data_IF_503349333957
#
_entry.id   IF_503349333957
#
_cell.length_a   1.000
_cell.length_b   1.000
_cell.length_c   1.000
_cell.angle_alpha   90.00
_cell.angle_beta   90.00
_cell.angle_gamma   90.00
#
_symmetry.space_group_name_H-M   'P 1'
#
loop_
_entity.id
_entity.type
_entity.pdbx_description
1 polymer ?
#
# COMPACT_ATOMS: atom_id res chain seq x y z
N UNK A 1 11.41 -2.91 16.98
CA UNK A 1 9.86 -3.22 17.35
C UNK A 1 9.01 -2.00 16.90
N UNK A 2 8.93 -1.10 16.79
CA UNK A 2 8.20 -0.26 16.23
C UNK A 2 7.90 -0.31 14.26
N UNK A 3 8.76 -0.42 13.28
CA UNK A 3 9.18 -1.21 12.26
C UNK A 3 8.13 -2.33 12.01
N UNK A 4 8.64 -3.32 12.65
CA UNK A 4 7.76 -4.39 12.86
C UNK A 4 6.33 -4.34 13.40
N UNK A 5 6.04 -3.43 13.93
CA UNK A 5 4.36 -3.15 13.72
C UNK A 5 4.10 -2.59 13.12
N UNK A 6 4.50 -1.56 12.67
CA UNK A 6 4.16 -0.83 11.03
C UNK A 6 3.97 -2.18 10.03
N UNK A 7 5.28 -2.98 10.09
CA UNK A 7 4.92 -3.93 8.92
C UNK A 7 3.84 -5.17 9.25
N UNK A 8 3.22 -5.44 10.51
CA UNK A 8 2.09 -6.11 10.85
C UNK A 8 0.85 -5.48 10.70
N UNK A 9 0.49 -4.29 10.63
CA UNK A 9 0.01 -3.09 9.95
C UNK A 9 -0.81 -3.49 9.38
N UNK A 10 0.18 -3.87 8.19
CA UNK A 10 -0.34 -4.19 6.49
C UNK A 10 -1.13 -5.46 6.75
N UNK A 11 -0.91 -6.77 7.33
CA UNK A 11 -1.65 -7.70 7.21
C UNK A 11 -2.86 -7.81 7.98
N UNK A 12 -3.00 -6.92 9.13
CA UNK A 12 -3.74 -6.54 10.23
C UNK A 12 -4.90 -5.63 9.44
N UNK A 13 -4.80 -4.63 8.43
CA UNK A 13 -5.36 -3.81 7.56
C UNK A 13 -5.58 -4.27 6.19
N UNK A 14 -5.26 -5.45 6.29
CA UNK A 14 -6.18 -6.49 4.57
C UNK A 14 -4.98 -5.58 3.57
N UNK A 15 -3.87 -5.40 3.50
CA UNK A 15 -3.16 -4.83 2.15
C UNK A 15 -2.34 -3.33 2.53
N UNK A 16 -3.61 -2.46 3.40
CA UNK A 16 -3.10 -0.82 3.86
C UNK A 16 -2.09 -1.05 5.06
N UNK A 17 -1.35 -0.10 5.26
CA UNK A 17 0.21 0.16 5.84
C UNK A 17 -0.26 1.42 6.96
N UNK A 18 -0.26 0.77 8.44
CA UNK A 18 -0.38 2.04 9.23
C UNK A 18 1.48 2.66 9.23
N UNK A 19 0.79 4.42 9.37
CA UNK A 19 2.22 4.78 9.74
C UNK A 19 1.81 5.30 11.27
N UNK A 20 3.23 5.04 12.33
CA UNK A 20 3.07 5.26 13.75
C UNK A 20 2.90 6.30 14.10
N UNK A 21 2.46 7.24 15.00
CA UNK A 21 2.76 8.47 15.21
C UNK A 21 2.28 8.58 17.25
N UNK A 22 3.17 9.11 17.56
CA UNK A 22 2.71 9.75 18.95
C UNK A 22 2.43 10.60 19.49
N UNK A 23 1.98 11.58 18.73
CA UNK A 23 1.85 12.86 19.36
C UNK A 23 0.49 12.81 18.30
N UNK A 24 -1.18 13.24 18.99
CA UNK A 24 -2.14 13.42 18.42
C UNK A 24 -2.34 14.64 18.14
N UNK A 25 -2.43 15.95 19.12
CA UNK A 25 -1.90 17.46 19.01
C UNK A 25 -0.81 18.34 19.51
N UNK A 26 -1.28 19.33 19.48
CA UNK A 26 -0.30 20.59 19.74
C UNK A 26 -1.40 21.25 20.22
N UNK A 27 -1.29 21.48 21.69
CA UNK A 27 -1.98 22.52 22.32
C UNK A 27 -1.66 24.07 22.76
N UNK A 28 -1.96 25.49 22.63
CA UNK A 28 -1.03 26.40 23.01
C UNK A 28 -1.51 26.58 24.26
N UNK A 29 -0.98 27.37 24.88
CA UNK A 29 -1.34 28.03 26.67
C UNK A 29 -2.82 28.77 26.68
N UNK A 30 -3.30 28.93 25.62
CA UNK A 30 -4.91 29.53 25.25
C UNK A 30 -5.84 28.49 25.44
N UNK A 31 -5.73 27.16 24.56
CA UNK A 31 -6.00 26.10 24.81
C UNK A 31 -6.57 25.96 23.22
N UNK A 32 -6.06 26.98 22.57
CA UNK A 32 -5.79 26.66 20.68
C UNK A 32 -5.34 25.52 20.55
N UNK A 33 -6.10 24.68 19.01
CA UNK A 33 -5.13 23.30 18.74
C UNK A 33 -4.34 24.49 17.83
N UNK A 34 -3.06 24.41 18.05
CA UNK A 34 -1.83 24.60 16.91
C UNK A 34 -1.49 23.46 16.18
N UNK A 35 -1.48 22.12 16.01
CA UNK A 35 -1.49 20.79 15.38
C UNK A 35 -2.49 20.47 16.09
N UNK A 36 -2.93 19.30 14.50
CA UNK A 36 -3.72 18.20 14.65
C UNK A 36 -2.51 16.85 13.83
N UNK A 37 -2.93 15.70 14.31
CA UNK A 37 -2.20 14.70 13.79
C UNK A 37 -3.23 13.82 13.42
N UNK A 38 -3.23 13.41 11.96
CA UNK A 38 -4.23 12.42 11.14
C UNK A 38 -3.25 10.76 11.17
N UNK A 39 -3.94 10.20 11.56
CA UNK A 39 -3.07 8.32 10.92
C UNK A 39 -3.16 8.79 9.19
N UNK A 40 -1.86 8.29 9.29
CA UNK A 40 -1.49 7.88 7.98
C UNK A 40 -1.69 6.87 7.17
N UNK A 41 -2.44 6.24 6.47
CA UNK A 41 -2.24 4.65 6.01
C UNK A 41 -2.08 4.76 4.10
N UNK A 42 -1.10 3.81 4.07
CA UNK A 42 -0.64 3.93 2.89
C UNK A 42 -1.49 2.92 2.23
N UNK A 43 -2.68 2.83 1.17
CA UNK A 43 -3.31 2.39 0.52
C UNK A 43 -2.77 1.08 -0.28
N UNK A 44 -3.06 0.02 -0.51
CA UNK A 44 -2.89 -0.76 -1.43
C UNK A 44 -0.91 -0.87 -0.96
N UNK A 45 -0.73 -1.13 0.03
CA UNK A 45 0.60 -1.88 0.07
C UNK A 45 1.36 -3.07 -0.21
N UNK A 46 0.10 -3.75 -0.35
CA UNK A 46 0.37 -5.09 -0.07
C UNK A 46 -1.57 -5.41 -1.15
N UNK A 47 -1.40 -6.38 -1.71
CA UNK A 47 -2.64 -6.90 -2.36
C UNK A 47 -3.34 -7.55 -0.91
N UNK A 48 -4.61 -6.74 -1.52
CA UNK A 48 -6.02 -7.62 -0.05
C UNK A 48 -5.76 -9.36 -0.23
N UNK A 49 -6.20 -9.78 -1.05
CA UNK A 49 -6.24 -11.14 -1.33
C UNK A 49 -4.92 -11.75 -0.50
N UNK A 50 -3.26 -11.11 -1.22
CA UNK A 50 -2.61 -11.78 -0.61
C UNK A 50 -2.65 -11.66 1.10
N UNK A 51 -2.89 -10.47 1.47
CA UNK A 51 -2.82 -9.96 2.62
C UNK A 51 -3.67 -10.85 3.69
N UNK A 52 -4.87 -11.61 3.10
CA UNK A 52 -5.99 -12.36 3.19
C UNK A 52 -5.49 -13.64 3.95
N UNK A 53 -4.65 -14.18 2.64
CA UNK A 53 -3.89 -15.49 2.66
C UNK A 53 -2.38 -15.18 3.52
N UNK A 54 -1.89 -14.30 3.94
CA UNK A 54 -1.12 -14.60 5.39
C UNK A 54 -1.83 -14.05 6.26
N UNK A 55 -2.82 -13.40 6.76
CA UNK A 55 -3.93 -13.50 8.02
C UNK A 55 -4.44 -14.79 8.58
N UNK A 56 -4.47 -15.77 6.97
CA UNK A 56 -5.31 -16.85 7.43
C UNK A 56 -3.92 -17.65 8.06
N UNK A 57 -2.72 -17.95 7.09
CA UNK A 57 -1.57 -19.11 7.50
C UNK A 57 -1.16 -18.01 9.06
N UNK A 58 -1.11 -17.02 9.62
CA UNK A 58 -0.70 -16.57 10.77
C UNK A 58 -1.58 -17.26 11.73
N UNK A 59 -3.30 -17.10 11.49
CA UNK A 59 -3.95 -18.00 12.06
C UNK A 59 -3.64 -19.37 12.50
N UNK A 60 -3.34 -19.87 11.87
CA UNK A 60 -2.65 -21.29 11.85
C UNK A 60 -1.77 -21.29 12.72
N UNK A 61 -0.49 -20.39 12.61
CA UNK A 61 0.63 -20.24 13.50
C UNK A 61 0.09 -20.11 15.36
N UNK A 62 -0.79 -19.88 15.35
CA UNK A 62 -1.52 -19.30 16.41
C UNK A 62 -2.07 -20.81 17.03
N UNK A 63 -3.03 -21.50 16.11
CA UNK A 63 -4.20 -22.56 16.34
C UNK A 63 -3.55 -23.95 16.26
N UNK A 64 -2.35 -24.18 15.15
CA UNK A 64 -1.70 -25.16 14.91
C UNK A 64 -0.40 -25.27 14.90
N UNK A 65 0.27 -23.96 15.09
CA UNK A 65 1.83 -24.11 15.01
C UNK A 65 2.57 -23.88 16.38
N UNK A 66 3.82 -23.03 15.66
CA UNK A 66 5.07 -22.74 17.21
C UNK A 66 4.27 -21.76 18.03
N UNK A 67 3.07 -21.09 17.86
CA UNK A 67 2.19 -19.69 18.07
C UNK A 67 1.21 -20.13 19.43
N UNK A 68 1.03 -21.94 19.57
CA UNK A 68 -0.17 -21.89 20.07
C UNK A 68 -0.40 -21.28 21.45
N UNK A 69 0.80 -20.97 22.28
CA UNK A 69 1.02 -20.30 23.22
C UNK A 69 -0.29 -18.73 23.34
N UNK A 70 -0.33 -18.48 22.40
CA UNK A 70 -1.16 -17.04 22.00
C UNK A 70 -2.66 -17.59 22.11
N UNK A 71 -2.45 -19.34 22.12
CA UNK A 71 -4.40 -19.43 21.48
C UNK A 71 -4.85 -18.94 22.58
N UNK A 72 -4.86 -18.64 23.95
CA UNK A 72 -6.28 -17.77 25.11
C UNK A 72 -6.06 -16.02 24.29
N UNK A 73 -5.52 -15.70 23.24
CA UNK A 73 -6.19 -14.33 22.83
C UNK A 73 -7.03 -14.61 21.65
N UNK A 74 -8.39 -14.44 21.69
CA UNK A 74 -9.33 -14.38 20.74
C UNK A 74 -9.05 -13.47 19.31
N UNK A 75 -8.87 -14.37 18.71
CA UNK A 75 -8.94 -14.17 17.19
C UNK A 75 -7.00 -13.90 16.89
N UNK A 76 -6.50 -14.20 17.53
CA UNK A 76 -5.20 -13.97 17.53
C UNK A 76 -4.13 -14.31 16.05
N UNK A 77 -3.80 -13.63 15.34
CA UNK A 77 -2.73 -13.77 14.36
C UNK A 77 -1.06 -13.29 14.53
N UNK A 78 0.26 -14.46 14.60
CA UNK A 78 1.16 -14.20 14.99
C UNK A 78 2.24 -15.04 14.13
N UNK A 79 3.29 -14.57 14.17
CA UNK A 79 4.85 -15.78 13.86
C UNK A 79 5.66 -15.64 15.17
N UNK A 80 6.07 -16.34 15.59
CA UNK A 80 7.25 -16.75 16.27
C UNK A 80 8.11 -16.49 15.47
N UNK A 81 9.41 -15.45 15.77
CA UNK A 81 11.27 -15.21 15.63
C UNK A 81 11.67 -15.76 16.60
N UNK A 82 13.24 -16.34 16.31
CA UNK A 82 14.32 -16.27 17.12
C UNK A 82 15.55 -16.85 16.45
N UNK A 83 16.69 -15.89 16.40
CA UNK A 83 18.16 -15.48 15.90
C UNK A 83 19.03 -16.80 16.19
N UNK A 84 19.31 -17.39 15.33
CA UNK A 84 20.00 -18.47 15.63
C UNK A 84 21.33 -18.41 16.60
N UNK A 85 21.55 -17.26 16.89
CA UNK A 85 22.61 -16.87 18.38
C UNK A 85 22.02 -16.73 19.06
N UNK A 86 20.91 -17.05 19.28
CA UNK A 86 19.90 -17.26 20.46
C UNK A 86 19.91 -15.71 20.98
N UNK A 87 20.14 -14.86 20.65
CA UNK A 87 20.12 -13.43 21.13
C UNK A 87 18.53 -13.24 21.22
N UNK A 88 18.12 -13.12 20.25
CA UNK A 88 16.58 -12.26 19.95
C UNK A 88 15.18 -13.53 20.15
N UNK A 89 14.32 -13.33 20.56
CA UNK A 89 13.18 -14.20 21.14
C UNK A 89 11.87 -12.99 20.86
N UNK A 90 11.78 -13.02 19.65
CA UNK A 90 10.46 -12.29 19.04
C UNK A 90 9.36 -13.43 18.56
N UNK A 91 8.03 -12.23 19.07
CA UNK A 91 6.44 -12.37 18.86
C UNK A 91 5.95 -11.25 17.83
N UNK A 92 5.51 -11.87 16.97
CA UNK A 92 4.90 -10.45 16.38
C UNK A 92 2.88 -10.93 15.70
N UNK A 93 2.63 -10.15 15.83
CA UNK A 93 0.96 -10.30 15.62
C UNK A 93 -0.12 -9.48 15.97
N UNK A 94 -1.33 -9.59 15.77
CA UNK A 94 -2.28 -8.71 15.99
C UNK A 94 -3.60 -9.53 16.36
N UNK A 95 -4.60 -8.40 17.04
CA UNK A 95 -6.00 -9.36 16.88
C UNK A 95 -6.56 -8.30 17.16
N UNK A 96 -7.64 -8.33 16.96
CA UNK A 96 -9.01 -7.67 16.64
C UNK A 96 -8.71 -6.06 16.49
N UNK A 97 -7.70 -5.15 15.76
CA UNK A 97 -8.03 -4.34 15.12
C UNK A 97 -6.50 -3.49 15.80
N UNK A 98 -5.64 -4.66 16.64
CA UNK A 98 -4.51 -4.05 17.39
C UNK A 98 -3.40 -4.52 17.11
N UNK A 99 -2.29 -4.57 16.82
CA UNK A 99 -1.17 -4.71 16.76
C UNK A 99 -0.12 -5.10 18.18
N UNK A 100 0.22 -5.63 17.94
CA UNK A 100 2.12 -5.96 19.01
C UNK A 100 2.50 -6.81 19.03
N UNK A 101 3.62 -6.11 19.78
CA UNK A 101 5.13 -6.84 19.20
C UNK A 101 5.92 -7.58 20.16
N UNK A 102 6.29 -8.37 20.52
CA UNK A 102 7.23 -8.72 21.85
C UNK A 102 8.76 -9.03 21.17
N UNK A 103 9.28 -8.90 21.89
CA UNK A 103 11.06 -8.99 22.14
C UNK A 103 11.42 -9.12 23.20
N UNK A 104 11.91 -10.02 23.26
CA UNK A 104 12.84 -10.35 24.68
C UNK A 104 14.28 -10.76 24.47
N UNK A 105 15.47 -10.02 24.65
CA UNK A 105 16.88 -10.31 24.48
C UNK A 105 17.73 -10.25 26.46
N UNK A 106 19.15 -10.53 26.26
CA UNK A 106 19.52 -10.63 27.52
C UNK A 106 20.67 -9.36 27.46
N UNK A 107 20.16 -8.16 27.57
CA UNK A 107 20.91 -6.93 27.60
C UNK A 107 21.89 -7.02 28.48
N UNK A 108 23.34 -6.35 28.42
CA UNK A 108 24.09 -5.93 28.99
C UNK A 108 24.53 -4.68 28.69
N UNK A 109 24.26 -3.88 29.52
CA UNK A 109 24.27 -2.06 29.62
C UNK A 109 25.81 -2.05 29.43
N UNK A 110 26.73 -0.94 29.02
CA UNK A 110 27.96 -0.39 29.17
C UNK A 110 27.88 0.91 28.61
N UNK A 111 28.87 1.44 29.74
CA UNK A 111 28.68 2.80 30.22
C UNK A 111 29.55 3.79 28.97
N UNK A 112 28.58 4.77 28.96
CA UNK A 112 28.92 5.44 27.60
C UNK A 112 29.05 4.57 25.85
N UNK A 113 28.60 3.86 26.15
CA UNK A 113 28.42 2.76 24.81
C UNK A 113 27.26 2.32 24.24
N UNK A 114 27.09 1.00 23.18
CA UNK A 114 25.97 0.88 22.74
C UNK A 114 25.53 -0.52 23.69
N UNK A 115 24.78 -1.03 24.43
CA UNK A 115 24.51 -2.47 24.83
C UNK A 115 24.99 -3.52 23.94
N UNK A 116 25.27 -4.94 24.70
CA UNK A 116 25.77 -5.67 24.37
C UNK A 116 24.58 -6.86 24.15
N UNK A 117 24.71 -7.67 23.26
CA UNK A 117 23.18 -8.48 23.63
C UNK A 117 23.98 -10.10 23.79
N UNK A 118 23.52 -10.86 25.09
CA UNK A 118 24.44 -11.94 25.03
C UNK A 118 23.15 -13.28 24.95
N UNK A 119 23.41 -14.57 24.47
CA UNK A 119 22.66 -15.92 24.40
C UNK A 119 21.95 -16.01 25.55
N UNK A 120 20.85 -15.64 25.09
CA UNK A 120 19.62 -16.23 26.21
C UNK A 120 19.53 -17.47 26.89
N UNK A 121 19.19 -18.24 27.41
CA UNK A 121 18.72 -19.58 28.03
C UNK A 121 18.65 -20.24 27.10
N UNK A 122 18.96 -21.47 26.57
CA UNK A 122 18.01 -22.11 25.79
C UNK A 122 16.59 -22.78 25.93
N UNK A 123 15.71 -22.47 26.64
CA UNK A 123 14.60 -22.58 27.11
C UNK A 123 13.73 -20.68 26.26
N UNK A 124 14.77 -20.24 26.11
CA UNK A 124 14.12 -18.57 25.95
C UNK A 124 13.67 -18.93 24.19
N UNK A 125 12.68 -19.16 23.60
CA UNK A 125 12.35 -18.54 22.04
C UNK A 125 10.75 -18.22 21.78
N UNK A 126 10.53 -17.45 20.78
CA UNK A 126 9.41 -16.77 20.54
C UNK A 126 8.69 -17.15 21.23
N UNK A 127 8.16 -18.56 20.41
CA UNK A 127 7.37 -19.77 21.07
C UNK A 127 7.05 -20.05 22.49
N UNK A 128 8.13 -19.64 23.57
CA UNK A 128 7.76 -19.67 24.88
C UNK A 128 7.44 -18.37 25.67
N UNK A 129 9.00 -17.73 26.32
CA UNK A 129 8.80 -16.98 26.86
C UNK A 129 8.13 -15.94 26.09
N UNK A 130 8.11 -15.15 25.07
CA UNK A 130 8.13 -13.84 24.27
C UNK A 130 6.31 -14.10 24.27
N UNK A 131 5.85 -15.10 23.29
CA UNK A 131 4.26 -15.28 23.22
C UNK A 131 3.65 -15.36 24.29
N UNK A 132 4.25 -15.75 25.56
CA UNK A 132 3.26 -15.65 26.84
C UNK A 132 2.78 -14.20 27.04
N UNK A 133 4.44 -13.23 26.92
CA UNK A 133 4.02 -12.74 27.59
C UNK A 133 3.16 -11.22 26.80
N UNK A 134 3.50 -11.48 25.42
CA UNK A 134 2.71 -11.08 24.23
C UNK A 134 1.02 -11.61 24.68
N UNK A 135 1.13 -12.15 25.44
CA UNK A 135 -0.49 -13.03 24.90
C UNK A 135 -1.32 -12.00 26.43
N UNK A 136 -0.59 -11.97 27.88
CA UNK A 136 -0.67 -11.15 28.71
C UNK A 136 -0.83 -9.70 28.36
N UNK A 137 -0.14 -9.17 27.74
CA UNK A 137 -0.67 -7.97 27.26
C UNK A 137 -1.60 -7.77 26.33
N UNK A 138 -1.59 -8.53 24.88
CA UNK A 138 -2.60 -8.56 23.97
C UNK A 138 -4.06 -8.27 24.46
N UNK A 139 -4.24 -9.44 25.36
CA UNK A 139 -5.87 -9.80 26.20
C UNK A 139 -5.95 -8.14 26.83
N UNK A 140 -5.37 -7.39 27.66
CA UNK A 140 -5.47 -6.10 28.21
C UNK A 140 -5.67 -5.33 26.97
N UNK A 141 -4.73 -5.20 26.22
CA UNK A 141 -4.74 -4.34 24.87
C UNK A 141 -6.39 -4.64 24.25
N UNK A 142 -6.67 -5.38 23.88
CA UNK A 142 -7.84 -5.69 22.94
C UNK A 142 -9.01 -5.48 24.48
N UNK A 143 -9.09 -5.88 25.24
CA UNK A 143 -10.04 -5.51 25.94
C UNK A 143 -10.48 -4.05 26.26
N UNK A 144 -9.46 -3.01 26.41
CA UNK A 144 -9.25 -1.99 26.07
C UNK A 144 -9.51 -0.86 25.05
N UNK A 145 -8.81 -1.34 24.05
CA UNK A 145 -9.07 -1.03 22.23
C UNK A 145 -9.33 -1.82 21.01
N UNK A 146 -9.68 -3.02 21.49
CA UNK A 146 -10.00 -4.06 20.26
C UNK A 146 -11.24 -3.75 19.72
N UNK A 147 -11.15 -3.93 18.42
CA UNK A 147 -12.59 -3.86 17.43
C UNK A 147 -12.07 -5.09 16.61
N UNK A 148 -13.24 -5.30 16.15
CA UNK A 148 -13.36 -6.78 15.62
C UNK A 148 -13.68 -6.60 14.18
N UNK A 149 -12.51 -7.32 14.08
CA UNK A 149 -12.44 -7.03 12.32
C UNK A 149 -12.63 -8.09 11.04
N UNK A 150 -13.82 -7.44 10.63
CA UNK A 150 -14.27 -8.75 9.33
C UNK A 150 -13.24 -9.22 8.43
N UNK A 151 -13.00 -10.66 9.16
CA UNK A 151 -11.85 -11.82 7.88
C UNK A 151 -12.43 -12.71 7.05
N UNK A 152 -12.34 -12.70 5.75
CA UNK A 152 -12.45 -14.16 5.17
C UNK A 152 -12.67 -14.81 6.31
N UNK A 153 -13.14 -16.91 5.78
CA UNK A 153 -12.65 -17.45 6.58
C UNK A 153 -11.57 -18.53 5.65
N UNK A 154 -11.29 -19.35 6.38
CA UNK A 154 -9.85 -20.20 5.82
C UNK A 154 -10.73 -20.89 4.49
N UNK A 155 -11.69 -21.52 4.35
CA UNK A 155 -12.47 -22.32 3.36
C UNK A 155 -12.27 -21.31 2.18
N UNK A 156 -12.41 -19.94 1.78
CA UNK A 156 -12.98 -18.61 1.11
C UNK A 156 -11.39 -18.61 0.88
N UNK A 157 -10.33 -18.62 1.42
CA UNK A 157 -9.23 -18.23 1.10
C UNK A 157 -8.55 -19.44 0.66
N UNK A 158 -8.48 -20.56 1.15
CA UNK A 158 -8.03 -22.56 0.31
C UNK A 158 -8.68 -22.74 0.59
N UNK A 159 -8.94 -23.76 -0.90
CA UNK A 159 -9.59 -24.94 -1.34
C UNK A 159 -8.50 -25.84 -1.47
N UNK A 160 -8.60 -26.85 -1.14
CA UNK A 160 -7.52 -28.41 -0.96
C UNK A 160 -6.12 -27.91 -0.81
N UNK A 161 -6.06 -27.08 0.43
CA UNK A 161 -4.83 -26.26 0.61
C UNK A 161 -4.11 -25.73 -0.06
N UNK A 162 -4.37 -24.95 -1.22
CA UNK A 162 -3.90 -24.16 -2.56
C UNK A 162 -5.03 -22.74 -2.69
N UNK A 163 -4.41 -21.53 -2.43
CA UNK A 163 -5.50 -20.67 -2.95
C UNK A 163 -6.19 -20.43 -3.48
N UNK A 164 -7.16 -20.29 -3.32
CA UNK A 164 -8.94 -20.28 -4.69
C UNK A 164 -7.99 -19.07 -5.17
N UNK A 165 -7.99 -19.31 -6.16
CA UNK A 165 -7.91 -18.71 -7.03
C UNK A 165 -9.14 -18.26 -7.64
N UNK A 166 -9.18 -16.96 -8.05
CA UNK A 166 -10.41 -15.83 -8.74
C UNK A 166 -10.45 -17.07 -10.13
N UNK A 167 -11.57 -17.49 -10.35
CA UNK A 167 -11.92 -18.19 -11.74
C UNK A 167 -12.09 -16.83 -12.45
N UNK A 168 -11.17 -15.93 -13.11
CA UNK A 168 -11.98 -15.00 -14.30
C UNK A 168 -12.98 -15.01 -14.98
N UNK A 169 -14.11 -14.31 -15.31
CA UNK A 169 -15.46 -14.29 -15.75
C UNK A 169 -15.26 -15.69 -16.74
N UNK A 170 -13.98 -16.23 -17.21
CA UNK A 170 -14.95 -17.46 -17.91
C UNK A 170 -14.97 -18.84 -17.61
N UNK A 171 -14.85 -19.24 -16.45
CA UNK A 171 -15.61 -20.78 -15.77
C UNK A 171 -16.75 -20.68 -15.17
N UNK A 172 -17.39 -19.95 -14.97
CA UNK A 172 -18.89 -19.96 -13.93
C UNK A 172 -19.62 -21.16 -14.53
N UNK A 173 -19.30 -21.93 -13.93
CA UNK A 173 -20.91 -23.83 -14.01
C UNK A 173 -22.05 -22.84 -14.91
N UNK A 174 -22.16 -23.79 -15.79
CA UNK A 174 -23.24 -23.75 -16.49
C UNK A 174 -25.11 -23.73 -15.71
N UNK A 175 -24.89 -23.82 -14.46
CA UNK A 175 -26.30 -23.79 -13.96
C UNK A 175 -25.77 -23.00 -12.87
N UNK A 176 -25.50 -22.04 -12.72
CA UNK A 176 -25.81 -20.93 -11.50
C UNK A 176 -26.80 -19.80 -12.26
N UNK A 177 -28.20 -20.56 -11.91
CA UNK A 177 -29.33 -19.27 -12.43
C UNK A 177 -28.64 -17.53 -12.31
N UNK A 178 -28.87 -16.67 -13.80
CA UNK A 178 -28.62 -15.60 -13.69
C UNK A 178 -29.22 -14.59 -12.43
N UNK A 179 -28.14 -13.90 -12.39
CA UNK A 179 -28.18 -12.82 -11.34
C UNK A 179 -29.21 -12.21 -11.85
N UNK A 180 -30.06 -11.59 -11.63
CA UNK A 180 -31.11 -10.40 -11.66
C UNK A 180 -30.67 -9.01 -11.23
N UNK A 181 -30.15 -8.35 -12.73
CA UNK A 181 -30.10 -7.00 -12.73
C UNK A 181 -30.59 -6.39 -11.43
N UNK A 182 -30.05 -5.56 -10.83
CA UNK A 182 -30.71 -4.58 -10.08
C UNK A 182 -31.23 -3.14 -10.85
N UNK A 183 -32.37 -2.62 -10.98
CA UNK A 183 -33.25 -1.65 -11.32
C UNK A 183 -32.20 -0.58 -11.32
N UNK A 184 -32.34 -0.48 -12.91
CA UNK A 184 -32.05 1.29 -13.17
C UNK A 184 -31.82 2.09 -12.39
N UNK A 185 -31.50 2.92 -11.52
CA UNK A 185 -31.64 4.25 -10.78
C UNK A 185 -31.42 5.22 -11.95
N UNK A 186 -32.66 5.97 -12.13
CA UNK A 186 -33.07 6.74 -12.84
C UNK A 186 -32.17 7.84 -13.03
N UNK A 187 -31.83 8.70 -13.76
CA UNK A 187 -31.11 9.86 -14.27
C UNK A 187 -30.66 10.99 -13.14
N UNK A 188 -30.09 11.17 -12.29
CA UNK A 188 -29.92 12.18 -11.12
C UNK A 188 -30.18 14.00 -12.37
N UNK A 189 -31.27 14.49 -12.31
CA UNK A 189 -31.06 15.67 -12.62
C UNK A 189 -30.21 17.15 -12.27
N UNK A 190 -29.69 17.42 -13.24
CA UNK A 190 -28.98 18.66 -13.59
C UNK A 190 -28.08 19.13 -11.59
N UNK A 191 -26.96 19.58 -11.77
CA UNK A 191 -26.05 20.22 -10.29
C UNK A 191 -27.32 21.64 -10.87
N UNK A 192 -27.24 21.91 -9.58
CA UNK A 192 -28.08 23.54 -8.82
C UNK A 192 -26.40 24.01 -8.97
N UNK A 193 -26.38 25.23 -10.00
CA UNK A 193 -25.05 25.86 -9.68
C UNK A 193 -25.87 27.08 -8.60
N UNK A 194 -24.54 27.54 -7.65
CA UNK A 194 -24.59 28.44 -6.98
C UNK A 194 -24.27 29.27 -7.15
N UNK A 195 -24.14 30.71 -6.62
CA UNK A 195 -23.57 31.99 -7.45
C UNK A 195 -22.56 32.12 -7.04
N UNK A 196 -21.51 32.26 -7.73
CA UNK A 196 -20.27 32.83 -6.56
C UNK A 196 -19.63 33.61 -6.09
N UNK A 197 -18.78 34.19 -5.22
CA UNK A 197 -18.37 35.20 -4.73
C UNK A 197 -16.97 35.49 -5.43
N UNK A 198 -16.55 36.85 -5.54
CA UNK A 198 -15.53 37.38 -6.77
C UNK A 198 -14.08 36.86 -5.69
N UNK A 199 -13.21 36.23 -6.02
CA UNK A 199 -11.63 35.97 -5.55
C UNK A 199 -10.66 37.15 -5.78
N UNK A 200 -10.26 37.98 -5.12
CA UNK A 200 -9.09 38.89 -5.62
C UNK A 200 -7.80 38.01 -6.08
N UNK A 201 -7.73 38.73 -7.36
CA UNK A 201 -6.23 38.56 -7.87
C UNK A 201 -4.98 39.67 -7.44
N UNK A 202 -4.22 38.96 -6.76
CA UNK A 202 -3.02 40.09 -6.20
C UNK A 202 -1.71 40.15 -7.47
N UNK A 203 -1.47 41.02 -8.21
CA UNK A 203 -0.10 41.34 -9.46
C UNK A 203 -0.60 42.33 -9.78
N UNK A 204 -0.52 43.48 -10.14
CA UNK A 204 0.12 44.71 -10.67
C UNK A 204 0.74 46.09 -10.00
N UNK A 205 2.29 45.70 -9.88
CA UNK A 205 3.65 46.79 -10.49
C UNK A 205 3.69 48.18 -10.20
N UNK A 206 4.31 48.40 -9.66
CA UNK A 206 5.66 49.31 -9.63
C UNK A 206 7.20 49.53 -10.15
N UNK A 207 7.48 49.54 -10.77
CA UNK A 207 9.10 50.53 -11.11
C UNK A 207 10.42 50.12 -10.76
N UNK A 208 11.49 50.09 -10.67
CA UNK A 208 11.71 50.91 -11.84
C UNK A 208 13.34 50.75 -12.49
N UNK A 209 13.65 50.72 -13.64
CA UNK A 209 15.63 51.25 -14.54
C UNK A 209 16.07 50.54 -14.24
N UNK A 210 16.23 50.30 -15.83
CA UNK A 210 17.50 50.30 -16.36
C UNK A 210 18.53 49.19 -16.86
N UNK A 211 18.49 49.21 -18.48
CA UNK A 211 19.53 49.51 -19.57
C UNK A 211 20.26 47.85 -20.31
N UNK A 212 19.99 48.14 -21.35
CA UNK A 212 20.90 47.49 -22.51
C UNK A 212 20.42 46.12 -23.27
N UNK A 213 20.64 46.06 -24.43
CA UNK A 213 20.04 45.02 -25.75
C UNK A 213 21.76 45.30 -26.30
N UNK A 214 22.45 44.88 -27.05
CA UNK A 214 21.30 43.61 -28.23
C UNK A 214 22.33 42.60 -28.68
N UNK A 215 21.62 41.62 -29.29
CA UNK A 215 21.51 40.49 -30.39
C UNK A 215 20.86 39.81 -31.52
N UNK A 216 20.19 40.69 -32.07
CA UNK A 216 20.16 40.80 -33.64
C UNK A 216 19.49 39.68 -34.43
N UNK A 217 18.17 40.09 -34.72
CA UNK A 217 17.92 39.76 -36.12
C UNK A 217 17.47 38.90 -37.35
N UNK A 218 17.08 38.65 -38.11
CA UNK A 218 15.65 39.11 -38.73
C UNK A 218 14.39 38.23 -38.78
N UNK A 219 13.00 38.54 -39.44
CA UNK A 219 12.04 38.13 -39.78
C UNK A 219 11.77 37.63 -41.48
N UNK A 220 10.64 36.97 -41.72
CA UNK A 220 10.25 37.02 -43.17
C UNK A 220 8.66 36.91 -43.18
N UNK A 221 8.54 37.79 -44.45
CA UNK A 221 6.93 38.30 -44.61
C UNK A 221 6.36 37.28 -45.28
N UNK A 222 4.89 37.16 -46.00
CA UNK A 222 4.06 36.93 -46.32
C UNK A 222 3.84 36.49 -47.79
N UNK A 223 3.00 35.64 -48.10
CA UNK A 223 2.93 35.82 -49.57
C UNK A 223 2.29 34.36 -50.10
N UNK A 224 0.55 33.97 -50.06
CA UNK A 224 0.38 33.49 -51.74
C UNK A 224 -0.14 32.01 -51.72
N UNK A 225 -1.56 31.55 -51.97
CA UNK A 225 -2.52 30.89 -52.92
C UNK A 225 -2.29 31.20 -54.01
N UNK A 226 -3.19 30.13 -55.01
CA UNK A 226 -4.05 29.06 -55.03
C UNK A 226 -3.37 27.82 -55.65
N UNK A 227 -4.28 26.84 -56.58
CA UNK A 227 -5.93 26.37 -56.24
C UNK A 227 -6.26 24.93 -55.73
N UNK A 228 -7.88 25.28 -55.96
CA UNK A 228 -9.17 24.29 -55.53
C UNK A 228 -9.22 22.71 -56.23
N UNK A 229 -9.32 21.42 -55.40
CA UNK A 229 -10.53 20.60 -55.61
C UNK A 229 -9.84 19.23 -56.04
N UNK A 230 -10.65 18.59 -56.15
CA UNK A 230 -12.55 18.31 -54.95
C UNK A 230 -12.31 17.06 -53.91
N UNK A 231 -13.19 17.30 -52.86
CA UNK A 231 -13.65 15.88 -51.91
C UNK A 231 -13.50 16.07 -50.30
N UNK A 232 -14.29 16.83 -49.51
CA UNK A 232 -14.28 16.69 -48.65
C UNK A 232 -14.88 15.08 -48.12
N UNK A 233 -14.24 14.55 -47.59
CA UNK A 233 -14.52 13.46 -46.74
C UNK A 233 -14.97 13.66 -45.22
N UNK A 234 -15.90 13.54 -44.64
CA UNK A 234 -16.19 14.03 -43.47
C UNK A 234 -14.67 13.54 -42.07
N UNK A 235 -15.18 13.87 -41.47
CA UNK A 235 -13.73 13.60 -40.63
C UNK A 235 -13.84 12.15 -39.72
N UNK A 236 -12.98 11.19 -40.18
CA UNK A 236 -12.93 9.46 -39.79
C UNK A 236 -12.97 9.83 -38.36
N UNK A 237 -13.74 9.46 -37.60
CA UNK A 237 -13.70 9.66 -35.69
C UNK A 237 -12.75 9.17 -35.35
N UNK A 238 -11.87 9.51 -34.42
CA UNK A 238 -10.41 8.60 -34.14
C UNK A 238 -10.90 6.94 -33.73
N UNK A 239 -10.27 6.26 -33.77
CA UNK A 239 -10.47 5.03 -33.69
C UNK A 239 -11.15 4.63 -32.06
N UNK A 240 -11.93 3.92 -31.34
CA UNK A 240 -12.52 4.24 -30.04
C UNK A 240 -11.07 3.31 -29.54
N UNK A 241 -10.87 3.46 -28.27
CA UNK A 241 -9.65 2.99 -27.37
C UNK A 241 -9.90 1.67 -26.95
N UNK A 242 -10.15 0.96 -27.71
CA UNK A 242 -9.95 -0.98 -27.78
C UNK A 242 -8.52 -1.36 -28.06
N UNK A 243 -7.18 -1.10 -27.56
CA UNK A 243 -6.58 -1.81 -27.83
C UNK A 243 -5.05 -1.25 -26.94
N UNK A 244 -4.86 -0.27 -26.15
CA UNK A 244 -4.26 0.23 -25.13
C UNK A 244 -4.12 -0.34 -24.11
N UNK A 245 -2.68 -1.28 -23.56
CA UNK A 245 -2.54 -2.01 -22.01
C UNK A 245 -1.55 -0.68 -21.31
N UNK A 246 -1.77 -0.82 -20.18
CA UNK A 246 -0.79 0.05 -19.23
C UNK A 246 -0.03 -0.79 -18.50
N UNK A 247 1.17 -0.74 -18.44
CA UNK A 247 2.56 -1.79 -18.07
C UNK A 247 3.27 -0.67 -17.20
N UNK A 248 3.43 -1.08 -16.17
CA UNK A 248 4.74 -0.71 -15.25
C UNK A 248 6.01 -1.41 -15.96
N UNK A 249 7.23 0.13 -16.17
CA UNK A 249 8.15 -0.44 -17.02
C UNK A 249 9.37 0.29 -16.20
N UNK A 250 10.39 -0.35 -15.61
CA UNK A 250 11.56 0.16 -15.32
C UNK A 250 12.17 1.91 -16.06
N UNK A 251 12.12 2.74 -14.55
CA UNK A 251 12.49 4.07 -15.38
C UNK A 251 13.41 4.25 -16.17
N UNK A 252 14.81 3.66 -16.57
CA UNK A 252 15.75 3.50 -16.81
C UNK A 252 15.71 2.15 -18.57
N UNK A 253 15.46 1.25 -17.95
CA UNK A 253 15.16 0.22 -19.27
C UNK A 253 14.24 0.23 -19.72
N UNK A 254 12.64 0.85 -19.59
CA UNK A 254 12.04 0.28 -20.51
C UNK A 254 11.21 -0.83 -20.32
N UNK A 255 11.84 -1.84 -19.63
CA UNK A 255 11.26 -3.28 -19.45
C UNK A 255 10.47 -3.19 -18.67
N UNK A 256 9.70 -4.35 -18.61
CA UNK A 256 8.93 -4.74 -17.49
C UNK A 256 9.25 -4.60 -16.13
N UNK A 257 8.60 -4.01 -15.17
CA UNK A 257 9.02 -3.75 -14.02
C UNK A 257 9.60 -4.63 -12.92
N UNK A 258 10.44 -5.09 -11.93
CA UNK A 258 10.86 -5.55 -10.89
C UNK A 258 10.96 -5.12 -10.25
N UNK A 259 10.68 -5.77 -8.84
CA UNK A 259 10.47 -5.72 -7.29
C UNK A 259 11.70 -5.18 -7.14
N UNK A 260 13.01 -5.15 -7.66
CA UNK A 260 14.21 -4.35 -7.33
C UNK A 260 14.33 -3.38 -8.51
N UNK A 261 13.72 -2.99 -9.25
CA UNK A 261 13.30 -1.39 -9.70
C UNK A 261 13.71 -0.03 -8.99
N UNK A 262 14.34 0.59 -8.37
CA UNK A 262 14.34 1.87 -7.44
C UNK A 262 13.26 2.64 -8.47
N UNK A 263 12.67 2.88 -9.39
CA UNK A 263 12.00 3.83 -10.05
C UNK A 263 11.40 2.82 -11.28
N UNK A 264 9.57 3.16 -11.22
CA UNK A 264 8.91 2.25 -11.96
C UNK A 264 8.57 3.68 -12.58
N UNK A 265 7.64 3.23 -13.50
CA UNK A 265 6.62 4.80 -14.98
C UNK A 265 5.44 3.65 -15.23
N UNK A 266 4.81 3.91 -14.79
CA UNK A 266 3.18 3.25 -16.52
C UNK A 266 3.57 4.06 -17.29
N UNK A 267 3.64 2.72 -18.85
CA UNK A 267 3.29 3.37 -19.96
C UNK A 267 2.14 2.91 -20.32
N UNK A 268 1.64 2.93 -21.71
CA UNK A 268 0.44 2.63 -22.16
C UNK A 268 0.96 2.03 -23.51
N UNK A 269 0.61 0.89 -23.90
CA UNK A 269 1.34 0.11 -25.10
C UNK A 269 0.39 -0.21 -25.97
N UNK A 270 0.06 -0.22 -27.19
CA UNK A 270 -0.43 -1.26 -27.99
C UNK A 270 -0.63 -2.64 -27.62
N UNK A 271 -2.15 -3.26 -27.50
CA UNK A 271 -1.94 -4.45 -27.07
C UNK A 271 -0.80 -5.58 -27.73
N UNK A 272 0.16 -6.01 -27.56
CA UNK A 272 0.59 -7.55 -27.91
C UNK A 272 2.00 -6.64 -28.27
N UNK A 273 2.35 -5.04 -28.17
CA UNK A 273 3.62 -4.16 -28.20
C UNK A 273 4.31 -3.94 -26.86
N UNK A 274 3.95 -4.31 -26.09
CA UNK A 274 4.14 -4.02 -24.52
C UNK A 274 5.65 -5.33 -23.87
N UNK A 275 6.50 -4.28 -23.35
CA UNK A 275 7.53 -5.31 -23.03
C UNK A 275 7.32 -6.55 -22.11
N UNK A 276 7.76 -7.49 -22.51
CA UNK A 276 7.16 -8.73 -22.28
C UNK A 276 8.65 -9.61 -21.17
N UNK A 277 9.87 -8.82 -21.47
CA UNK A 277 10.66 -9.24 -20.27
C UNK A 277 10.90 -8.43 -19.76
N UNK A 278 11.55 -9.08 -18.31
CA UNK A 278 11.43 -7.93 -16.93
C UNK A 278 12.84 -7.48 -17.02
N UNK A 279 12.84 -6.50 -16.23
CA UNK A 279 13.86 -5.78 -16.36
C UNK A 279 15.07 -6.44 -15.24
N UNK A 280 16.18 -6.72 -15.65
CA UNK A 280 17.39 -7.32 -15.20
C UNK A 280 18.96 -6.84 -14.41
N UNK A 281 18.65 -5.09 -14.47
CA UNK A 281 19.57 -4.53 -14.34
C UNK A 281 19.36 -4.42 -12.86
N UNK A 282 18.47 -4.22 -12.12
CA UNK A 282 18.58 -3.67 -10.82
C UNK A 282 18.68 -5.07 -9.95
N UNK A 283 18.08 -6.36 -10.15
CA UNK A 283 18.60 -7.42 -9.78
C UNK A 283 19.64 -8.54 -9.74
N UNK A 284 20.34 -8.19 -8.71
CA UNK A 284 21.55 -8.97 -9.25
C UNK A 284 21.78 -10.66 -9.61
N UNK A 285 22.24 -10.76 -10.76
CA UNK A 285 22.33 -12.23 -10.79
C UNK A 285 22.60 -12.84 -9.78
N UNK A 286 21.08 -13.78 -10.01
CA UNK A 286 21.71 -15.56 -9.06
C UNK A 286 21.85 -16.64 -9.88
N UNK A 287 22.99 -16.56 -10.28
CA UNK A 287 23.37 -18.41 -10.11
C UNK A 287 22.72 -19.31 -8.90
#
# INVERSE_FOLDING_TARGET
>A
PLEMAQAYSTFMLRGNRAKPYCISRVVGPDGTVLRLYQPEITSNALDQRVADEIDALMRMVVTSGTGKRAGGVPNARGKTGTTSDNKDAWFCGYADGVVGIGWIANEVPREGKSPIYLPMSSRTFGGTVTVEFWAKVMKYAQKRFGKQMERPSMSSIFRNGQPVEDIGPGDIPEDTPPVEDPPEEDPISDPVVLPGEPVPNPGQTTGTTGTQDPGQIPPVGPGTAPPVGPGIRPPVDPPREEGLVEVDVCADTGMRSSIYCPETVTRRFARGQEPRRRCTKHGGQHR
#
